data_IF_629828173234
#
_entry.id   IF_629828173234
#
_cell.length_a   1.000
_cell.length_b   1.000
_cell.length_c   1.000
_cell.angle_alpha   90.00
_cell.angle_beta   90.00
_cell.angle_gamma   90.00
#
_symmetry.space_group_name_H-M   'P 1'
#
loop_
_entity.id
_entity.type
_entity.pdbx_description
1 polymer ?
#
# COMPACT_ATOMS: atom_id res chain seq x y z
N UNK A 1 5.92 45.85 14.17
CA UNK A 1 4.68 45.21 14.61
C UNK A 1 3.79 45.04 13.88
N UNK A 2 3.74 44.06 12.89
CA UNK A 2 2.52 43.08 12.92
C UNK A 2 2.65 41.90 12.49
N UNK A 3 2.29 40.91 13.72
CA UNK A 3 2.75 39.57 12.96
C UNK A 3 1.43 38.88 12.35
N UNK A 4 1.60 38.17 10.66
CA UNK A 4 0.74 37.35 10.70
C UNK A 4 1.14 36.07 9.86
N UNK A 5 1.40 35.34 11.30
CA UNK A 5 2.32 34.36 10.98
C UNK A 5 0.87 33.13 10.19
N UNK A 6 0.70 33.58 9.05
CA UNK A 6 -0.37 32.34 8.40
C UNK A 6 0.84 31.70 7.32
N UNK A 7 2.00 30.82 7.86
CA UNK A 7 2.19 29.75 7.02
C UNK A 7 1.28 28.99 7.53
N UNK A 8 1.10 28.96 5.63
CA UNK A 8 -0.51 28.58 5.12
C UNK A 8 -0.56 26.87 5.54
N UNK A 9 -1.85 26.14 5.45
CA UNK A 9 -2.20 25.01 6.36
C UNK A 9 -1.47 24.22 5.79
N UNK A 10 -0.54 23.63 4.72
CA UNK A 10 0.11 22.50 4.39
C UNK A 10 1.08 22.36 5.60
N UNK A 11 1.72 23.58 6.12
CA UNK A 11 2.33 22.59 7.42
C UNK A 11 1.73 21.22 8.19
N UNK A 12 0.68 21.41 8.10
CA UNK A 12 0.04 19.90 8.79
C UNK A 12 -0.49 18.41 8.27
N UNK A 13 0.08 18.72 6.97
CA UNK A 13 0.04 17.64 6.41
C UNK A 13 0.76 16.53 7.39
N UNK A 14 -0.18 15.62 8.45
CA UNK A 14 0.65 14.88 9.13
C UNK A 14 1.47 13.45 8.36
N UNK A 15 2.59 13.48 8.43
CA UNK A 15 3.70 12.57 7.73
C UNK A 15 3.34 11.25 8.65
N UNK A 16 2.94 11.05 7.14
CA UNK A 16 2.83 8.85 7.76
C UNK A 16 3.70 8.51 8.38
N UNK A 17 3.14 7.97 9.40
CA UNK A 17 4.38 6.73 10.34
C UNK A 17 5.11 5.72 9.56
N UNK A 18 6.37 4.97 10.16
CA UNK A 18 7.12 4.69 9.08
C UNK A 18 6.20 3.59 8.68
N UNK A 19 5.59 2.73 9.38
CA UNK A 19 4.83 1.59 9.51
C UNK A 19 3.85 1.91 8.29
N UNK A 20 3.35 3.08 8.16
CA UNK A 20 2.28 3.63 7.00
C UNK A 20 2.85 3.80 5.83
N UNK A 21 4.22 4.24 5.60
CA UNK A 21 4.87 4.65 4.78
C UNK A 21 5.17 3.42 3.94
N UNK A 22 6.07 2.59 4.81
CA UNK A 22 6.50 1.01 4.94
C UNK A 22 4.82 -0.21 3.74
N UNK A 23 4.09 0.55 4.67
CA UNK A 23 2.63 -0.18 4.02
C UNK A 23 2.00 0.11 2.75
N UNK A 24 2.18 1.61 2.61
CA UNK A 24 1.99 2.53 0.89
C UNK A 24 3.18 1.74 0.12
N UNK A 25 4.41 2.02 0.29
CA UNK A 25 5.32 1.48 -0.57
C UNK A 25 5.11 -0.24 -0.87
N UNK A 26 4.79 -1.16 -0.18
CA UNK A 26 4.40 -1.87 -0.65
C UNK A 26 3.14 -2.48 -1.67
N UNK A 27 2.01 -1.83 -1.47
CA UNK A 27 0.74 -1.48 -2.07
C UNK A 27 1.25 -1.11 -3.11
N UNK A 28 2.21 -0.19 -3.94
CA UNK A 28 2.60 0.42 -4.99
C UNK A 28 3.39 -0.23 -5.28
N UNK A 29 4.44 -1.22 -5.04
CA UNK A 29 4.87 -2.66 -5.45
C UNK A 29 4.41 -3.59 -6.53
N UNK A 30 3.15 -3.64 -5.36
CA UNK A 30 2.69 -4.87 -5.85
C UNK A 30 1.95 -4.66 -7.40
N UNK A 31 1.36 -3.55 -6.90
CA UNK A 31 0.71 -2.82 -7.96
C UNK A 31 1.42 -2.79 -9.63
N UNK A 32 2.93 -1.96 -9.33
CA UNK A 32 3.87 -1.86 -10.35
C UNK A 32 4.18 -3.16 -10.74
N UNK A 33 4.06 -4.32 -10.24
CA UNK A 33 4.46 -5.53 -10.31
C UNK A 33 3.16 -6.27 -11.40
N UNK A 34 2.14 -6.29 -10.96
CA UNK A 34 0.87 -6.57 -11.15
C UNK A 34 1.17 -5.85 -12.43
N UNK A 35 1.03 -5.03 -13.24
CA UNK A 35 1.21 -4.07 -14.31
C UNK A 35 2.52 -4.41 -15.27
N UNK A 36 3.30 -4.41 -14.47
CA UNK A 36 4.44 -4.83 -15.69
C UNK A 36 4.44 -6.26 -16.05
N UNK A 37 3.69 -6.95 -15.35
CA UNK A 37 3.47 -8.48 -15.97
C UNK A 37 1.97 -8.84 -15.80
N UNK A 38 0.90 -8.37 -16.33
CA UNK A 38 -0.14 -8.52 -16.24
C UNK A 38 -0.59 -10.36 -16.61
N UNK A 39 -0.03 -11.31 -16.75
CA UNK A 39 -0.20 -12.70 -16.59
C UNK A 39 0.36 -13.71 -15.58
N UNK A 40 1.27 -12.45 -14.67
CA UNK A 40 1.93 -12.98 -13.41
C UNK A 40 1.05 -13.60 -12.07
N UNK A 41 1.02 -14.95 -11.66
CA UNK A 41 0.19 -15.66 -11.02
C UNK A 41 0.12 -14.80 -9.43
N UNK A 42 -0.94 -14.87 -9.14
CA UNK A 42 -0.81 -14.02 -7.39
C UNK A 42 0.32 -14.61 -6.46
N UNK A 43 0.37 -16.11 -6.95
CA UNK A 43 1.55 -16.74 -5.82
C UNK A 43 3.03 -16.03 -6.31
N UNK A 44 3.43 -15.77 -7.57
CA UNK A 44 4.78 -15.09 -8.01
C UNK A 44 4.68 -13.78 -7.66
N UNK A 45 3.93 -12.68 -8.22
CA UNK A 45 3.97 -11.61 -7.32
C UNK A 45 3.86 -11.30 -5.86
N UNK A 46 3.08 -12.22 -4.98
CA UNK A 46 3.56 -12.41 -3.32
C UNK A 46 4.92 -12.82 -3.38
N UNK A 47 5.73 -14.05 -3.73
CA UNK A 47 7.04 -14.30 -4.22
C UNK A 47 7.84 -13.06 -4.24
N UNK A 48 7.77 -12.56 -5.20
CA UNK A 48 8.45 -11.26 -5.63
C UNK A 48 8.39 -9.91 -4.51
N UNK A 49 7.19 -9.41 -4.17
CA UNK A 49 6.83 -8.36 -3.67
C UNK A 49 6.79 -8.81 -2.07
N UNK A 50 6.40 -9.26 -1.33
CA UNK A 50 5.66 -9.68 -0.24
C UNK A 50 6.56 -10.74 0.35
N UNK A 51 7.06 -11.87 0.09
CA UNK A 51 7.65 -12.85 0.87
C UNK A 51 8.50 -13.32 0.15
N UNK A 52 9.91 -12.36 -0.17
CA UNK A 52 10.94 -12.22 -0.95
C UNK A 52 11.82 -13.38 -0.09
N UNK A 53 12.48 -14.72 -1.08
CA UNK A 53 12.93 -15.90 -0.49
C UNK A 53 11.95 -17.01 -0.79
N UNK A 54 11.07 -17.30 -1.68
CA UNK A 54 10.68 -19.08 -2.14
C UNK A 54 9.75 -19.49 -1.25
N UNK A 55 8.98 -18.88 0.09
CA UNK A 55 8.30 -18.99 0.57
C UNK A 55 7.03 -20.24 0.70
N UNK A 56 6.51 -20.47 -0.30
CA UNK A 56 5.45 -21.15 -0.81
C UNK A 56 6.38 -22.48 -2.11
N UNK A 57 7.11 -23.27 -1.86
CA UNK A 57 8.02 -24.36 -2.36
C UNK A 57 6.61 -25.02 -3.21
N UNK A 58 5.53 -25.48 -2.43
CA UNK A 58 4.48 -26.28 -3.36
C UNK A 58 3.35 -25.11 -3.44
N UNK A 59 2.53 -25.13 -4.46
CA UNK A 59 1.33 -24.83 -5.15
C UNK A 59 0.20 -24.52 -4.55
N UNK A 60 -0.37 -26.35 -3.28
CA UNK A 60 -0.97 -26.30 -2.01
C UNK A 60 -0.55 -25.47 -0.96
N UNK A 61 0.54 -25.56 -0.80
CA UNK A 61 1.28 -24.35 0.23
C UNK A 61 0.81 -22.70 0.12
N UNK A 62 0.43 -22.46 -0.98
CA UNK A 62 -0.51 -21.01 -1.16
C UNK A 62 -1.65 -21.17 -1.75
N UNK A 63 -2.35 -22.39 -1.72
CA UNK A 63 -3.77 -22.46 -2.01
C UNK A 63 -4.65 -22.09 -0.54
N UNK A 64 -4.47 -22.48 0.25
CA UNK A 64 -4.73 -22.50 1.22
C UNK A 64 -4.61 -21.60 2.86
N UNK A 65 -3.88 -21.02 2.07
CA UNK A 65 -2.74 -20.20 2.99
C UNK A 65 -3.34 -18.74 3.35
N UNK A 66 -3.02 -18.10 5.02
CA UNK A 66 -3.38 -16.62 4.83
C UNK A 66 -3.18 -16.11 4.11
N UNK A 67 -1.76 -16.06 3.68
CA UNK A 67 -1.15 -15.55 3.00
C UNK A 67 -1.52 -15.33 1.86
N UNK A 68 -2.29 -15.95 0.91
CA UNK A 68 -2.46 -15.44 0.10
C UNK A 68 -4.24 -15.11 0.03
N UNK A 69 -4.77 -14.61 1.11
CA UNK A 69 -6.09 -13.95 1.41
C UNK A 69 -5.30 -12.77 1.69
N UNK A 70 -4.01 -12.29 2.26
CA UNK A 70 -3.47 -11.21 2.88
C UNK A 70 -3.20 -10.42 1.59
N UNK A 71 -2.49 -11.34 0.59
CA UNK A 71 -1.65 -10.75 -0.37
C UNK A 71 -3.38 -10.33 -1.44
N UNK A 72 -4.50 -10.86 -1.90
CA UNK A 72 -5.45 -10.49 -2.06
C UNK A 72 -6.32 -9.14 -1.75
N UNK A 73 -6.18 -9.14 -0.41
CA UNK A 73 -6.23 -8.02 0.22
C UNK A 73 -5.75 -6.31 0.10
N UNK A 74 -4.31 -6.82 0.23
CA UNK A 74 -3.55 -5.77 -0.35
C UNK A 74 -3.77 -5.57 -1.75
N UNK A 75 -3.29 -6.19 -2.63
CA UNK A 75 -4.14 -5.78 -3.95
C UNK A 75 -5.07 -5.10 -4.05
N UNK A 76 -6.37 -5.35 -3.91
CA UNK A 76 -7.80 -5.09 -3.58
C UNK A 76 -7.24 -3.42 -3.33
N UNK A 77 -6.79 -3.35 -1.34
CA UNK A 77 -6.33 -2.25 -1.07
C UNK A 77 -5.43 -1.02 -2.36
N UNK A 78 -4.66 -1.88 -2.75
CA UNK A 78 -3.85 -1.25 -3.65
C UNK A 78 -4.87 -0.58 -4.97
N UNK A 79 -5.50 -0.99 -5.66
CA UNK A 79 -6.36 -0.77 -6.74
C UNK A 79 -7.31 0.35 -5.99
N UNK A 80 -7.89 -0.10 -4.80
CA UNK A 80 -8.92 1.10 -4.34
C UNK A 80 -8.01 2.09 -4.06
N UNK A 81 -7.25 2.39 -3.59
CA UNK A 81 -6.49 3.41 -3.15
C UNK A 81 -6.00 4.66 -4.84
N UNK A 82 -5.80 3.79 -5.75
CA UNK A 82 -5.42 4.38 -7.13
C UNK A 82 -6.85 4.98 -8.00
N UNK A 83 -8.17 4.06 -7.81
CA UNK A 83 -9.04 4.64 -8.09
C UNK A 83 -10.04 5.34 -7.77
N UNK A 84 -9.15 6.65 -6.58
CA UNK A 84 -9.62 7.60 -5.77
C UNK A 84 -10.03 7.30 -4.52
N UNK A 85 -9.62 6.23 -3.67
CA UNK A 85 -9.32 5.97 -2.30
C UNK A 85 -8.56 7.13 -1.54
N UNK A 86 -7.30 7.28 -2.48
CA UNK A 86 -5.73 7.48 -2.12
C UNK A 86 -6.48 9.33 -1.11
N UNK A 87 -7.44 9.72 -1.52
CA UNK A 87 -7.93 10.82 -1.08
C UNK A 87 -8.23 10.96 0.35
N UNK A 88 -9.09 9.94 0.84
CA UNK A 88 -9.00 9.46 2.22
C UNK A 88 -8.08 9.43 3.23
N UNK A 89 -6.78 9.23 2.17
CA UNK A 89 -5.53 9.28 3.18
C UNK A 89 -5.06 10.93 3.74
N UNK A 90 -5.26 11.70 2.44
CA UNK A 90 -5.16 13.39 2.48
C UNK A 90 -6.14 13.86 3.72
N UNK A 91 -7.44 13.36 3.86
CA UNK A 91 -8.53 13.91 4.59
C UNK A 91 -8.02 13.22 5.88
N UNK A 92 -7.66 11.98 6.09
CA UNK A 92 -7.49 11.04 7.52
C UNK A 92 -6.05 12.07 7.66
N UNK A 93 -5.19 12.11 7.22
CA UNK A 93 -4.10 13.21 7.97
C UNK A 93 -4.48 14.61 8.34
N UNK A 94 -5.49 15.07 8.03
CA UNK A 94 -6.40 16.45 8.29
C UNK A 94 -7.13 16.22 9.60
N UNK A 95 -7.54 14.69 9.56
CA UNK A 95 -8.85 15.04 10.37
C UNK A 95 -8.68 14.47 11.48
N UNK A 96 -6.92 14.54 12.07
CA UNK A 96 -6.77 14.69 13.59
C UNK A 96 -6.31 15.96 14.27
N UNK A 97 -7.60 17.01 14.29
CA UNK A 97 -7.76 18.00 15.08
C UNK A 97 -8.21 17.73 15.94
#
# INVERSE_FOLDING_TARGET
>A
MLNDGRTAGWDTIDRPSAYQRHRLDLLLRLLDARRAQPATSMRELAEAVVFPGGRFDRAIDWTTSAERRQVHRLLSTAEALVAGGYRQLLHATSNKG
#
